data_IF_868058251809
#
_entry.id   IF_868058251809
#
_cell.length_a   1.000
_cell.length_b   1.000
_cell.length_c   1.000
_cell.angle_alpha   90.00
_cell.angle_beta   90.00
_cell.angle_gamma   90.00
#
_symmetry.space_group_name_H-M   'P 1'
#
loop_
_entity.id
_entity.type
_entity.pdbx_description
1 polymer ?
#
# COMPACT_ATOMS: atom_id res chain seq x y z
N UNK A 1 5.47 33.13 27.84
CA UNK A 1 5.94 32.60 26.88
C UNK A 1 5.62 31.27 26.05
N UNK A 2 5.13 31.22 25.60
CA UNK A 2 4.87 29.60 24.99
C UNK A 2 5.99 29.05 24.15
N UNK A 3 6.62 27.80 24.59
CA UNK A 3 7.58 27.78 24.02
C UNK A 3 7.84 27.41 22.55
N UNK A 4 8.75 28.23 21.40
CA UNK A 4 8.65 27.86 20.40
C UNK A 4 8.95 26.65 20.00
N UNK A 5 7.66 25.67 19.37
CA UNK A 5 8.15 24.77 18.69
C UNK A 5 8.95 24.56 17.55
N UNK A 6 10.48 23.72 18.22
CA UNK A 6 11.34 23.73 17.06
C UNK A 6 10.88 23.05 16.00
N UNK A 7 10.79 24.01 15.15
CA UNK A 7 10.51 23.57 13.81
C UNK A 7 11.85 22.07 13.03
N UNK A 8 10.77 21.09 13.19
CA UNK A 8 11.35 20.30 12.60
C UNK A 8 12.09 20.35 11.46
N UNK A 9 13.50 19.53 11.03
CA UNK A 9 14.34 19.48 10.18
C UNK A 9 13.64 18.73 8.80
N UNK A 10 12.66 17.66 8.92
CA UNK A 10 12.62 16.94 7.70
C UNK A 10 10.70 17.34 8.02
N UNK A 11 10.03 16.52 7.18
CA UNK A 11 8.58 16.08 6.75
C UNK A 11 8.29 15.32 6.92
N UNK A 12 7.58 14.95 8.51
CA UNK A 12 7.30 13.75 8.92
C UNK A 12 5.84 13.10 8.62
N UNK A 13 5.42 11.85 8.19
CA UNK A 13 4.36 11.44 7.86
C UNK A 13 2.78 11.89 8.64
N UNK A 14 3.45 12.34 10.12
CA UNK A 14 1.97 12.59 10.88
C UNK A 14 1.58 13.88 11.28
N UNK A 15 2.79 14.82 10.65
CA UNK A 15 2.56 16.31 10.29
C UNK A 15 1.97 16.20 9.19
N UNK A 16 2.42 15.47 8.06
CA UNK A 16 1.64 15.59 6.92
C UNK A 16 0.81 15.40 6.71
N UNK A 17 0.11 14.43 7.23
CA UNK A 17 -1.56 14.05 7.01
C UNK A 17 -2.36 14.61 8.32
N UNK A 18 -1.84 15.44 9.34
CA UNK A 18 -2.92 16.45 10.37
C UNK A 18 -2.90 17.57 9.63
N UNK A 19 -1.83 18.25 8.60
CA UNK A 19 -2.40 19.23 7.83
C UNK A 19 -3.19 18.77 6.50
N UNK A 20 -2.71 17.98 6.33
CA UNK A 20 -3.84 17.66 4.86
C UNK A 20 -5.24 17.11 5.27
N UNK A 21 -5.90 16.25 6.87
CA UNK A 21 -6.63 16.16 7.29
C UNK A 21 -7.32 16.59 8.18
N UNK A 22 -6.23 17.74 9.27
CA UNK A 22 -6.89 18.22 10.32
C UNK A 22 -6.70 17.41 11.32
N UNK A 23 -6.76 15.91 11.24
CA UNK A 23 -7.00 14.89 12.35
C UNK A 23 -5.74 13.84 12.00
N UNK A 24 -5.16 13.00 13.01
CA UNK A 24 -4.43 11.85 12.95
C UNK A 24 -4.71 11.03 12.09
N UNK A 25 -4.10 10.56 11.16
CA UNK A 25 -4.57 8.95 10.00
C UNK A 25 -3.68 8.50 10.45
N UNK A 26 -3.94 6.86 10.45
CA UNK A 26 -3.13 6.22 10.59
C UNK A 26 -3.36 4.86 9.12
N UNK A 27 -2.42 4.23 8.94
CA UNK A 27 -2.38 2.95 7.94
C UNK A 27 -2.89 1.81 8.60
N UNK A 28 -3.64 0.81 7.74
CA UNK A 28 -4.27 -0.39 8.05
C UNK A 28 -3.66 -1.05 7.19
N UNK A 29 -2.96 -2.04 7.61
CA UNK A 29 -1.88 -2.92 6.56
C UNK A 29 -3.59 -4.23 6.25
N UNK A 30 -3.52 -4.17 4.56
CA UNK A 30 -4.46 -4.98 3.86
C UNK A 30 -3.63 -6.35 3.38
N UNK A 31 -3.84 -7.57 3.58
CA UNK A 31 -3.68 -8.36 2.59
C UNK A 31 -5.04 -8.54 1.56
N UNK A 32 -5.23 -7.96 0.48
CA UNK A 32 -5.85 -8.11 -0.51
C UNK A 32 -6.23 -9.71 -1.27
N UNK A 33 -5.25 -10.51 -1.16
CA UNK A 33 -5.19 -11.95 -1.74
C UNK A 33 -4.83 -11.99 -3.21
N UNK A 34 -4.07 -10.98 -3.44
CA UNK A 34 -3.37 -10.56 -4.47
C UNK A 34 -2.06 -11.57 -4.95
N UNK A 35 -1.19 -11.83 -5.69
CA UNK A 35 -0.18 -12.73 -6.14
C UNK A 35 0.84 -11.74 -6.48
N UNK A 36 2.22 -12.03 -7.10
CA UNK A 36 3.25 -11.48 -7.53
C UNK A 36 3.57 -12.25 -8.97
N UNK A 37 3.96 -11.67 -10.36
CA UNK A 37 3.99 -12.42 -11.16
C UNK A 37 5.85 -12.67 -10.95
N UNK A 38 6.43 -12.43 -10.04
CA UNK A 38 7.77 -13.26 -10.00
C UNK A 38 7.31 -14.59 -9.08
N UNK A 39 6.15 -14.65 -8.54
CA UNK A 39 5.91 -16.25 -8.07
C UNK A 39 4.72 -16.68 -8.85
N UNK A 40 4.25 -16.73 -9.70
CA UNK A 40 2.83 -17.33 -10.22
C UNK A 40 3.84 -18.27 -11.69
N UNK A 41 4.57 -17.76 -11.61
CA UNK A 41 5.57 -18.61 -13.27
C UNK A 41 5.19 -17.37 -14.76
N UNK A 42 4.70 -16.16 -14.73
CA UNK A 42 5.11 -15.25 -15.55
C UNK A 42 6.08 -14.74 -15.59
N UNK A 43 6.66 -14.23 -14.89
CA UNK A 43 8.18 -13.72 -14.91
C UNK A 43 9.10 -14.51 -13.77
N UNK A 44 9.12 -15.33 -13.06
CA UNK A 44 9.34 -15.89 -11.81
C UNK A 44 8.36 -17.23 -11.24
N UNK A 45 9.31 -18.05 -10.34
CA UNK A 45 8.44 -18.55 -9.40
C UNK A 45 9.70 -18.33 -8.05
N UNK A 46 8.80 -18.62 -6.85
CA UNK A 46 9.87 -18.43 -5.61
C UNK A 46 9.78 -16.64 -5.14
N UNK A 47 9.73 -15.66 -5.80
CA UNK A 47 9.67 -14.40 -5.75
C UNK A 47 11.14 -14.01 -5.34
N UNK A 48 11.35 -12.67 -4.82
CA UNK A 48 12.60 -12.48 -4.59
C UNK A 48 13.36 -13.23 -3.42
N UNK A 49 14.34 -13.01 -3.14
CA UNK A 49 15.40 -13.59 -1.83
C UNK A 49 14.79 -13.14 -0.76
N UNK A 50 14.52 -11.55 -0.69
CA UNK A 50 14.20 -10.94 0.91
C UNK A 50 12.32 -11.42 1.04
N UNK A 51 11.78 -12.40 -0.04
CA UNK A 51 10.14 -11.75 0.11
C UNK A 51 9.88 -12.59 1.15
N UNK A 52 9.60 -11.66 2.22
CA UNK A 52 8.61 -12.44 3.46
C UNK A 52 7.50 -11.54 4.12
N UNK A 53 6.14 -11.94 3.54
CA UNK A 53 5.06 -10.77 3.74
C UNK A 53 4.57 -11.26 4.67
N UNK A 54 4.93 -12.41 5.83
CA UNK A 54 4.24 -12.83 7.30
C UNK A 54 4.96 -11.98 8.32
N UNK A 55 6.28 -11.46 7.87
CA UNK A 55 7.13 -10.92 8.93
C UNK A 55 6.50 -9.21 9.23
N UNK A 56 5.47 -8.91 8.33
CA UNK A 56 5.15 -7.03 8.49
C UNK A 56 3.40 -6.97 8.60
N UNK A 57 3.01 -8.51 8.03
CA UNK A 57 1.38 -8.23 8.55
C UNK A 57 0.83 -8.47 9.98
N UNK A 58 -0.26 -7.44 10.57
CA UNK A 58 -0.30 -7.83 11.58
C UNK A 58 -1.00 -8.89 11.69
N UNK A 59 -1.46 -9.97 12.87
CA UNK A 59 -2.50 -10.69 13.13
C UNK A 59 -3.77 -10.84 12.37
N UNK A 60 -4.55 -9.48 12.44
CA UNK A 60 -5.88 -8.94 11.82
C UNK A 60 -5.76 -8.93 9.57
N UNK A 61 -4.55 -9.03 9.53
CA UNK A 61 -4.14 -8.70 7.87
C UNK A 61 -4.11 -10.36 7.28
N UNK A 62 -5.19 -10.90 6.76
CA UNK A 62 -4.98 -11.96 6.52
C UNK A 62 -6.32 -11.93 5.23
N UNK A 63 -5.95 -12.67 4.08
CA UNK A 63 -6.84 -12.28 2.73
C UNK A 63 -7.76 -13.23 3.09
N UNK A 64 -8.15 -13.88 4.06
CA UNK A 64 -9.22 -15.43 4.03
C UNK A 64 -10.21 -14.49 4.76
N UNK A 65 -9.70 -13.28 5.27
CA UNK A 65 -10.95 -12.48 5.99
C UNK A 65 -11.99 -11.65 5.78
N UNK A 66 -12.03 -11.34 4.38
CA UNK A 66 -12.03 -10.31 3.45
C UNK A 66 -11.79 -8.35 3.44
N UNK A 67 -11.82 -7.58 3.03
CA UNK A 67 -11.08 -6.61 3.42
C UNK A 67 -12.11 -5.67 4.56
N UNK A 68 -13.50 -5.27 4.23
CA UNK A 68 -13.45 -4.98 5.35
C UNK A 68 -13.89 -5.29 6.85
N UNK A 69 -13.80 -6.97 7.33
CA UNK A 69 -13.04 -7.42 8.47
C UNK A 69 -12.17 -7.24 8.51
N UNK A 70 -10.66 -7.19 7.73
CA UNK A 70 -9.47 -6.38 8.31
C UNK A 70 -9.27 -5.02 8.66
N UNK A 71 -9.79 -4.13 8.10
CA UNK A 71 -10.09 -2.98 8.13
C UNK A 71 -10.38 -2.84 9.81
N UNK A 72 -11.87 -3.54 9.83
CA UNK A 72 -12.70 -3.42 10.98
C UNK A 72 -11.68 -4.03 12.63
N UNK A 73 -11.54 -5.11 12.39
CA UNK A 73 -10.08 -5.39 13.45
C UNK A 73 -8.83 -4.52 13.65
N UNK A 74 -8.16 -3.87 12.61
CA UNK A 74 -7.10 -2.72 12.57
C UNK A 74 -7.96 -2.00 13.07
N UNK A 75 -9.00 -1.13 12.87
CA UNK A 75 -9.38 -0.53 13.29
C UNK A 75 -9.58 -0.36 15.43
N UNK A 76 -10.07 -1.37 15.23
CA UNK A 76 -10.27 -2.19 16.61
C UNK A 76 -8.71 -2.01 17.49
N UNK A 77 -7.77 -2.58 17.19
CA UNK A 77 -6.16 -3.06 16.84
C UNK A 77 -5.57 -1.52 17.61
N UNK A 78 -5.99 -0.23 16.44
CA UNK A 78 -5.40 0.79 17.00
C UNK A 78 -6.14 2.22 17.68
N UNK A 79 -7.87 1.36 17.81
CA UNK A 79 -8.17 2.64 18.68
C UNK A 79 -7.87 2.64 20.25
N UNK A 80 -7.53 1.24 20.88
CA UNK A 80 -6.90 0.95 22.13
C UNK A 80 -5.74 2.02 22.48
N UNK A 81 -5.34 2.65 21.55
CA UNK A 81 -4.29 3.77 21.46
C UNK A 81 -4.28 5.02 21.44
N UNK A 82 -5.65 5.23 20.36
CA UNK A 82 -5.55 6.46 20.01
C UNK A 82 -7.24 6.45 19.45
N UNK A 83 -7.94 7.74 20.22
CA UNK A 83 -9.18 8.07 20.04
C UNK A 83 -9.39 9.40 18.78
N UNK A 84 -10.22 8.89 18.07
CA UNK A 84 -10.61 9.94 16.76
C UNK A 84 -9.76 9.97 15.81
N UNK A 85 -9.53 9.13 14.94
CA UNK A 85 -8.49 9.07 14.02
C UNK A 85 -9.04 8.55 12.23
N UNK A 86 -8.41 8.92 11.53
CA UNK A 86 -8.67 8.75 9.71
C UNK A 86 -8.00 7.36 9.82
N UNK A 87 -8.40 6.90 8.74
CA UNK A 87 -7.46 5.69 8.12
C UNK A 87 -7.21 5.34 6.65
N UNK A 88 -5.91 4.77 6.21
CA UNK A 88 -5.84 4.97 4.92
C UNK A 88 -5.84 2.96 4.90
N UNK A 89 -6.74 2.59 4.02
CA UNK A 89 -6.28 1.15 3.84
C UNK A 89 -5.12 0.74 2.83
N UNK A 90 -4.19 0.24 3.51
CA UNK A 90 -3.17 0.20 3.12
C UNK A 90 -2.84 -1.34 2.47
N UNK A 91 -2.95 -1.34 1.18
CA UNK A 91 -2.80 -2.71 -0.03
C UNK A 91 -1.15 -2.90 0.19
N UNK A 92 -0.52 -3.91 1.17
CA UNK A 92 0.94 -4.28 1.35
C UNK A 92 1.22 -5.25 1.17
N UNK A 93 0.89 -6.38 0.79
CA UNK A 93 0.96 -8.09 0.68
C UNK A 93 1.04 -8.27 -0.95
N UNK A 94 2.47 -8.19 -1.36
CA UNK A 94 2.61 -8.82 -2.52
C UNK A 94 2.74 -7.97 -3.76
N UNK A 95 1.55 -7.81 -4.86
CA UNK A 95 1.56 -6.64 -6.18
C UNK A 95 0.48 -6.34 -6.02
N UNK A 96 -0.43 -5.00 -5.39
CA UNK A 96 -1.44 -4.86 -4.96
C UNK A 96 -2.19 -4.22 -6.49
N UNK A 97 -1.55 -3.86 -7.92
CA UNK A 97 -2.05 -3.93 -8.86
C UNK A 97 -2.23 -5.10 -9.80
N UNK A 98 -1.74 -6.36 -9.19
CA UNK A 98 -1.48 -7.52 -10.36
C UNK A 98 -2.77 -8.15 -10.05
N UNK A 99 -3.92 -7.90 -11.01
CA UNK A 99 -4.74 -8.46 -10.62
C UNK A 99 -5.91 -8.03 -12.16
N UNK A 100 -6.89 -8.16 -12.43
CA UNK A 100 -7.89 -8.27 -13.21
C UNK A 100 -8.78 -6.51 -12.80
N UNK A 101 -8.72 -5.42 -13.63
CA UNK A 101 -9.17 -4.42 -13.34
C UNK A 101 -10.21 -4.49 -12.66
N UNK A 102 -11.52 -5.01 -12.85
CA UNK A 102 -12.85 -5.39 -11.86
C UNK A 102 -12.35 -5.82 -10.85
N UNK A 103 -11.78 -6.83 -10.41
CA UNK A 103 -11.04 -7.30 -8.81
C UNK A 103 -10.09 -6.36 -8.40
N UNK A 104 -9.32 -5.87 -8.87
CA UNK A 104 -9.31 -4.38 -8.46
C UNK A 104 -10.16 -3.51 -7.71
N UNK A 105 -10.92 -3.05 -8.64
CA UNK A 105 -12.42 -2.11 -8.77
C UNK A 105 -13.21 -2.50 -7.41
N UNK A 106 -13.23 -3.74 -7.45
CA UNK A 106 -14.09 -4.04 -5.89
C UNK A 106 -13.67 -4.13 -4.98
N UNK A 107 -12.07 -4.64 -4.35
CA UNK A 107 -11.39 -4.78 -3.64
C UNK A 107 -11.26 -3.01 -2.85
N UNK A 108 -10.62 -2.52 -3.84
CA UNK A 108 -10.20 -1.20 -3.31
C UNK A 108 -11.79 0.05 -2.85
N UNK A 109 -13.01 0.49 -3.62
CA UNK A 109 -14.21 0.33 -3.44
C UNK A 109 -14.87 -0.36 -1.94
N UNK A 110 -14.87 -1.15 -1.35
CA UNK A 110 -14.51 -2.06 -0.60
C UNK A 110 -13.91 -1.90 0.78
N UNK A 111 -12.35 -1.30 0.67
CA UNK A 111 -11.98 -0.82 1.43
C UNK A 111 -12.53 0.71 1.89
N UNK A 112 -12.87 1.36 0.61
CA UNK A 112 -13.28 2.98 0.56
C UNK A 112 -14.34 2.94 1.55
N UNK A 113 -15.43 2.10 1.40
CA UNK A 113 -16.71 2.66 2.08
C UNK A 113 -17.00 1.97 2.85
N UNK A 114 -15.79 1.54 3.61
CA UNK A 114 -15.48 1.64 5.07
C UNK A 114 -15.11 2.91 6.01
N UNK A 115 -16.10 3.13 6.97
CA UNK A 115 -16.39 4.04 7.95
C UNK A 115 -14.96 4.76 8.21
N UNK A 116 -14.51 6.19 8.06
CA UNK A 116 -13.62 6.52 8.04
C UNK A 116 -12.21 6.59 7.47
N UNK A 117 -12.40 5.65 6.65
CA UNK A 117 -11.21 5.22 5.20
C UNK A 117 -11.64 6.81 4.44
N UNK A 118 -10.26 7.05 4.66
CA UNK A 118 -10.26 8.63 4.00
C UNK A 118 -8.99 8.50 2.30
N UNK A 119 -8.37 7.05 2.30
CA UNK A 119 -8.16 6.66 1.03
C UNK A 119 -7.51 5.54 1.18
N UNK A 120 -6.37 5.72 0.22
CA UNK A 120 -5.97 4.19 -0.26
C UNK A 120 -3.93 4.58 -0.13
N UNK A 121 -3.48 3.51 0.24
CA UNK A 121 -1.84 3.11 -0.26
C UNK A 121 -1.66 1.73 -0.87
N UNK A 122 -1.22 1.85 -2.09
CA UNK A 122 -0.96 0.64 -2.90
C UNK A 122 0.33 0.36 -3.19
N UNK A 123 0.59 -0.46 -2.39
CA UNK A 123 2.19 -0.93 -2.33
C UNK A 123 2.00 -1.78 -3.84
N UNK A 124 3.15 -1.97 -4.49
CA UNK A 124 3.15 -2.84 -5.77
C UNK A 124 4.38 -2.47 -6.56
N UNK A 125 4.61 -3.85 -7.78
CA UNK A 125 6.14 -3.37 -8.19
C UNK A 125 5.91 -2.65 -9.72
N UNK A 126 6.65 -1.69 -10.04
CA UNK A 126 6.94 -1.07 -10.97
C UNK A 126 6.57 -1.60 -12.59
N UNK A 127 6.79 -3.12 -12.67
CA UNK A 127 6.22 -3.84 -13.82
C UNK A 127 5.33 -4.70 -13.55
N UNK A 128 4.22 -4.25 -12.73
CA UNK A 128 3.18 -5.03 -12.64
C UNK A 128 1.88 -3.85 -12.46
N UNK A 129 1.62 -2.75 -13.27
CA UNK A 129 0.78 -1.67 -13.27
C UNK A 129 0.86 -1.83 -15.14
N UNK A 130 -0.97 -1.12 -15.37
CA UNK A 130 -1.21 -1.43 -16.55
C UNK A 130 -1.89 0.08 -16.95
N UNK A 131 -1.61 0.67 -17.62
CA UNK A 131 -2.66 1.84 -18.04
C UNK A 131 -3.95 2.19 -17.86
N UNK A 132 -5.05 1.04 -17.70
CA UNK A 132 -6.02 1.12 -17.61
C UNK A 132 -6.36 0.93 -16.10
N UNK A 133 -5.27 0.35 -15.01
CA UNK A 133 -5.47 0.35 -13.55
C UNK A 133 -4.66 1.47 -13.10
N UNK A 134 -3.76 2.58 -14.36
CA UNK A 134 -3.45 3.91 -13.90
C UNK A 134 -4.54 4.20 -13.57
N UNK A 135 -5.49 4.91 -15.15
CA UNK A 135 -6.51 5.87 -14.96
C UNK A 135 -7.31 5.69 -13.81
N UNK A 136 -7.59 4.05 -14.07
CA UNK A 136 -8.62 3.95 -12.56
C UNK A 136 -8.21 4.54 -11.45
N UNK A 137 -6.77 4.38 -11.08
CA UNK A 137 -6.22 4.81 -9.75
C UNK A 137 -6.42 6.61 -9.92
N UNK A 138 -5.78 6.98 -10.90
CA UNK A 138 -5.88 8.43 -11.32
C UNK A 138 -7.69 9.04 -11.33
N UNK A 139 -8.67 8.08 -11.37
CA UNK A 139 -9.93 8.59 -11.11
C UNK A 139 -10.25 8.43 -9.71
N UNK A 140 -9.81 7.42 -9.09
CA UNK A 140 -9.78 7.52 -7.57
C UNK A 140 -8.86 9.14 -6.83
N UNK A 141 -7.99 9.23 -7.49
CA UNK A 141 -7.27 10.65 -6.69
C UNK A 141 -8.52 11.60 -6.66
N UNK A 142 -9.09 11.67 -7.41
CA UNK A 142 -10.51 13.28 -7.50
C UNK A 142 -11.51 13.59 -6.23
N UNK A 143 -11.07 11.81 -5.51
CA UNK A 143 -12.14 11.99 -4.80
C UNK A 143 -11.83 11.23 -3.33
N UNK A 144 -10.28 10.28 -3.20
CA UNK A 144 -10.07 10.14 -1.80
C UNK A 144 -8.23 10.63 -1.96
N UNK A 145 -7.50 10.26 -1.32
CA UNK A 145 -6.32 10.58 -1.19
C UNK A 145 -5.96 8.56 -1.54
N UNK A 146 -4.88 8.96 -2.34
CA UNK A 146 -4.55 7.72 -3.44
C UNK A 146 -2.43 7.81 -3.09
N UNK A 147 -2.15 6.88 -2.86
CA UNK A 147 -0.56 7.19 -2.66
C UNK A 147 -0.39 5.40 -3.43
N UNK A 148 0.46 5.34 -4.56
CA UNK A 148 1.07 4.41 -4.81
C UNK A 148 2.52 3.93 -4.58
N UNK A 149 3.17 2.99 -3.92
CA UNK A 149 4.17 2.45 -3.28
C UNK A 149 5.03 1.88 -4.28
N UNK A 150 5.81 2.16 -5.17
CA UNK A 150 6.68 1.31 -6.28
C UNK A 150 7.63 0.27 -5.53
N UNK A 151 8.19 -0.94 -5.19
CA UNK A 151 9.21 -1.27 -4.86
C UNK A 151 10.18 -1.72 -6.27
N UNK A 152 10.89 -0.45 -6.19
CA UNK A 152 12.03 -0.68 -7.16
C UNK A 152 13.25 -1.18 -6.29
N UNK A 153 13.34 -1.23 -5.10
CA UNK A 153 14.55 -1.78 -4.87
C UNK A 153 15.77 -1.71 -4.77
N UNK A 154 16.00 -1.78 -6.08
CA UNK A 154 17.88 -1.00 -6.34
C UNK A 154 17.73 -0.17 -7.91
N UNK A 155 18.74 0.67 -8.30
CA UNK A 155 19.47 0.82 -9.48
C UNK A 155 19.91 0.09 -9.84
N UNK A 156 20.94 -0.53 -9.78
CA UNK A 156 21.96 -1.58 -10.13
C UNK A 156 20.94 -2.47 -10.53
N UNK A 157 21.05 -3.11 -11.67
CA UNK A 157 20.40 -4.14 -12.80
C UNK A 157 21.28 -5.81 -12.06
N UNK A 158 22.24 -5.81 -11.90
CA UNK A 158 23.06 -6.61 -10.92
C UNK A 158 22.82 -7.03 -9.88
N UNK A 159 22.22 -6.29 -8.56
CA UNK A 159 22.09 -6.11 -7.49
C UNK A 159 19.87 -6.68 -8.12
N UNK A 160 18.85 -6.65 -8.70
CA UNK A 160 18.16 -6.97 -8.99
C UNK A 160 18.13 -8.18 -9.29
N UNK A 161 19.16 -8.52 -9.99
CA UNK A 161 19.08 -9.99 -10.60
C UNK A 161 19.73 -11.01 -9.44
N UNK A 162 20.50 -10.46 -8.89
CA UNK A 162 20.75 -11.71 -7.52
C UNK A 162 20.19 -11.25 -6.45
N UNK A 163 18.92 -10.52 -6.58
CA UNK A 163 17.98 -10.66 -5.26
C UNK A 163 16.40 -11.18 -5.92
N UNK A 164 16.86 -11.73 -6.98
CA UNK A 164 15.76 -12.68 -8.40
C UNK A 164 14.83 -11.50 -8.01
N UNK A 165 14.69 -10.07 -8.50
CA UNK A 165 13.53 -9.38 -8.58
C UNK A 165 12.58 -9.23 -9.52
N UNK A 166 13.11 -9.61 -10.93
CA UNK A 166 12.44 -10.34 -11.88
C UNK A 166 12.06 -8.67 -13.07
N UNK A 167 12.80 -7.68 -12.78
CA UNK A 167 12.25 -6.53 -13.44
C UNK A 167 13.93 -5.40 -13.52
N UNK A 168 14.22 -5.05 -14.52
CA UNK A 168 15.17 -4.04 -14.74
C UNK A 168 14.99 -2.83 -14.03
N UNK A 169 15.68 -1.64 -13.78
CA UNK A 169 15.52 -0.61 -13.57
C UNK A 169 15.04 0.43 -14.13
N UNK A 170 15.37 0.18 -15.76
CA UNK A 170 14.65 0.55 -16.34
C UNK A 170 12.95 1.06 -16.74
N UNK A 171 12.40 -0.89 -16.63
CA UNK A 171 11.44 -1.19 -16.22
C UNK A 171 10.35 -0.51 -15.03
N UNK A 172 11.33 0.24 -14.08
CA UNK A 172 10.91 1.07 -13.30
C UNK A 172 10.90 2.43 -13.24
N UNK A 173 11.72 2.99 -14.28
CA UNK A 173 12.18 4.37 -14.57
C UNK A 173 10.48 5.06 -15.57
N UNK A 174 9.82 3.30 -16.22
CA UNK A 174 9.00 3.45 -17.05
C UNK A 174 7.17 3.50 -16.59
N UNK A 175 7.63 3.28 -15.43
CA UNK A 175 6.67 3.37 -14.27
C UNK A 175 5.99 4.30 -13.60
#
# INVERSE_FOLDING_TARGET
MKPTESRKRYNDYPAYFKELFGERVQKLSIDGGFTCPNRDGKKGTGGCTFCNNESFNPGYCRAVSGISRQIGEGRAFFARKYIGQKYLAYFQAYSNTYAPLEELRQKYEEALDCPDVVGLVIATRPDAVTDDVLDYIAGLSRRCYVCVEYGVESANDEVLRTVNRGHTFAEAEEA
#
